data_IF_427976983827
#
_entry.id   IF_427976983827
#
_cell.length_a   1.000
_cell.length_b   1.000
_cell.length_c   1.000
_cell.angle_alpha   90.00
_cell.angle_beta   90.00
_cell.angle_gamma   90.00
#
_symmetry.space_group_name_H-M   'P 1'
#
loop_
_entity.id
_entity.type
_entity.pdbx_description
1 polymer ?
#
# COMPACT_ATOMS: atom_id res chain seq x y z
N UNK A 1 1.96 6.95 21.11
CA UNK A 1 0.96 6.91 21.96
C UNK A 1 0.26 5.95 21.70
N UNK A 2 -0.17 5.18 22.92
CA UNK A 2 -0.87 3.68 22.85
C UNK A 2 -2.51 3.83 22.70
N UNK A 3 -3.12 3.32 21.46
CA UNK A 3 -4.49 3.26 21.72
C UNK A 3 -5.16 1.78 21.86
N UNK A 4 -6.02 1.91 22.40
CA UNK A 4 -6.85 0.22 22.96
C UNK A 4 -7.86 -0.60 21.79
N UNK A 5 -7.84 0.41 20.65
CA UNK A 5 -8.00 -0.16 19.16
C UNK A 5 -8.09 0.48 18.08
N UNK A 6 -7.86 0.01 16.93
CA UNK A 6 -7.51 0.39 15.75
C UNK A 6 -8.58 1.36 15.08
N UNK A 7 -9.04 1.78 15.82
CA UNK A 7 -10.61 2.73 15.07
C UNK A 7 -9.90 3.74 14.18
N UNK A 8 -10.66 4.50 13.82
CA UNK A 8 -9.97 5.38 12.43
C UNK A 8 -10.18 6.73 13.30
N UNK A 9 -10.83 6.87 14.64
CA UNK A 9 -10.65 8.54 15.10
C UNK A 9 -8.96 8.27 15.88
N UNK A 10 -8.45 7.27 16.27
CA UNK A 10 -7.20 7.45 17.06
C UNK A 10 -5.99 7.61 15.98
N UNK A 11 -6.44 7.35 14.59
CA UNK A 11 -5.99 7.36 13.72
C UNK A 11 -5.90 9.15 13.43
N UNK A 12 -7.14 9.58 13.48
CA UNK A 12 -7.49 11.32 13.70
C UNK A 12 -6.61 12.23 14.27
N UNK A 13 -6.65 11.55 15.89
CA UNK A 13 -6.42 12.15 17.00
C UNK A 13 -4.62 12.22 16.83
N UNK A 14 -3.92 11.15 16.19
CA UNK A 14 -2.71 10.75 15.98
C UNK A 14 -2.08 11.94 15.10
N UNK A 15 -2.33 12.30 13.79
CA UNK A 15 -2.26 12.57 12.76
C UNK A 15 -2.43 14.20 12.86
N UNK A 16 -3.76 14.64 13.76
CA UNK A 16 -4.24 16.17 14.40
C UNK A 16 -3.92 16.96 12.75
N UNK A 17 -3.20 18.11 12.67
CA UNK A 17 -2.93 19.00 11.82
C UNK A 17 -1.89 18.64 10.84
N UNK A 18 -1.66 17.13 10.73
CA UNK A 18 -0.42 16.59 9.57
C UNK A 18 -1.28 17.53 8.03
N UNK A 19 -0.06 17.68 7.35
CA UNK A 19 -0.46 17.69 5.85
C UNK A 19 0.52 16.88 5.31
N UNK A 20 0.12 16.56 4.09
CA UNK A 20 0.98 15.63 3.37
C UNK A 20 0.20 14.59 2.66
N UNK A 21 1.06 13.24 2.33
CA UNK A 21 0.36 12.43 1.87
C UNK A 21 0.88 10.87 2.54
N UNK A 22 -0.01 10.24 2.87
CA UNK A 22 -0.28 8.89 3.33
C UNK A 22 -0.06 7.85 2.84
N UNK A 23 0.78 6.79 2.69
CA UNK A 23 0.72 5.64 1.80
C UNK A 23 -0.01 4.42 2.91
N UNK A 24 -1.27 3.89 1.98
CA UNK A 24 -2.18 3.19 3.36
C UNK A 24 -2.21 1.68 2.59
N UNK A 25 -2.80 0.62 3.32
CA UNK A 25 -3.51 -0.85 2.59
C UNK A 25 -4.67 -0.89 2.30
N UNK A 26 -5.25 0.07 1.96
CA UNK A 26 -6.79 0.40 2.15
C UNK A 26 -7.71 -0.01 3.66
N UNK A 27 -6.97 0.29 4.57
CA UNK A 27 -7.64 0.29 5.68
C UNK A 27 -8.32 1.18 6.08
N UNK A 28 -9.94 0.76 6.34
CA UNK A 28 -11.55 1.69 5.91
C UNK A 28 -11.03 2.51 7.47
N UNK A 29 -10.08 2.60 8.26
CA UNK A 29 -10.40 3.38 9.49
C UNK A 29 -9.54 4.71 8.78
N UNK A 30 -8.47 4.97 7.59
CA UNK A 30 -8.05 5.93 7.09
C UNK A 30 -8.86 6.44 6.48
N UNK A 31 -10.27 6.14 5.69
CA UNK A 31 -10.63 6.95 5.28
C UNK A 31 -11.44 8.14 5.36
N UNK A 32 -11.57 8.12 6.40
CA UNK A 32 -12.26 9.49 7.02
C UNK A 32 -11.69 10.92 6.76
N UNK A 33 -10.26 10.17 7.13
CA UNK A 33 -8.43 10.99 7.21
C UNK A 33 -8.34 11.94 5.47
N UNK A 34 -8.82 10.84 4.71
CA UNK A 34 -8.86 11.63 3.56
C UNK A 34 -9.79 12.21 2.49
N UNK A 35 -11.08 12.21 3.49
CA UNK A 35 -12.25 13.17 2.60
C UNK A 35 -12.33 14.86 2.92
N UNK A 36 -11.43 15.24 3.59
CA UNK A 36 -11.21 16.86 3.80
C UNK A 36 -10.13 17.54 2.43
N UNK A 37 -9.66 16.15 2.06
CA UNK A 37 -8.77 16.50 1.05
C UNK A 37 -7.47 16.81 1.38
N UNK A 38 -7.36 17.45 2.40
CA UNK A 38 -6.06 17.74 3.29
C UNK A 38 -4.91 16.63 3.46
N UNK A 39 -5.20 15.55 3.74
CA UNK A 39 -4.05 14.58 3.02
C UNK A 39 -4.86 13.56 2.13
N UNK A 40 -3.42 13.57 0.92
CA UNK A 40 -3.65 12.82 0.07
C UNK A 40 -3.43 11.06 -0.09
N UNK A 41 -4.45 10.59 0.01
CA UNK A 41 -4.38 9.42 -0.20
C UNK A 41 -3.04 8.73 -0.94
N UNK A 42 -2.16 7.66 -0.36
CA UNK A 42 -1.42 7.49 -1.86
C UNK A 42 -1.49 5.93 -1.56
N UNK A 43 -1.11 4.53 -2.41
CA UNK A 43 -1.74 3.37 -2.42
C UNK A 43 -0.48 2.68 -2.41
N UNK A 44 -0.63 1.59 -1.58
CA UNK A 44 0.55 0.63 -1.13
C UNK A 44 0.75 -0.81 -2.23
N UNK A 45 1.53 -0.70 -3.34
CA UNK A 45 1.58 -1.83 -4.64
C UNK A 45 2.51 -2.81 -4.29
N UNK A 46 2.71 -3.11 -2.78
CA UNK A 46 3.15 -4.30 -2.21
C UNK A 46 1.46 -5.46 -1.92
N UNK A 47 0.56 -4.68 -1.43
CA UNK A 47 -0.60 -5.13 -0.69
C UNK A 47 -1.59 -5.37 -2.30
N UNK A 48 -1.55 -4.79 -3.38
CA UNK A 48 -1.97 -4.91 -4.68
C UNK A 48 -1.31 -6.68 -5.21
N UNK A 49 -0.02 -6.56 -5.24
CA UNK A 49 1.05 -7.58 -5.16
C UNK A 49 0.52 -8.83 -4.92
N UNK A 50 0.26 -8.88 -3.37
CA UNK A 50 0.07 -10.11 -2.91
C UNK A 50 -1.22 -10.59 -2.95
N UNK A 51 -2.25 -9.88 -3.09
CA UNK A 51 -3.45 -9.94 -3.95
C UNK A 51 -3.45 -11.02 -4.95
N UNK A 52 -2.14 -10.57 -6.23
CA UNK A 52 -2.54 -11.29 -7.54
C UNK A 52 -1.90 -12.47 -6.82
N UNK A 53 -0.72 -12.59 -6.23
CA UNK A 53 0.73 -13.44 -5.62
C UNK A 53 -0.21 -15.00 -4.59
N UNK A 54 -1.87 -14.32 -4.36
CA UNK A 54 -2.30 -15.32 -3.66
C UNK A 54 -3.47 -16.02 -4.90
N UNK A 55 -4.11 -15.18 -6.00
CA UNK A 55 -4.42 -15.79 -6.46
C UNK A 55 -3.76 -16.72 -7.34
N UNK A 56 -2.89 -16.11 -8.21
CA UNK A 56 -1.43 -17.60 -8.30
C UNK A 56 -1.29 -18.43 -7.71
N UNK A 57 -1.43 -18.25 -6.70
CA UNK A 57 -0.43 -19.21 -5.71
C UNK A 57 -1.67 -20.45 -5.33
N UNK A 58 -2.87 -19.92 -5.55
CA UNK A 58 -4.39 -20.82 -5.48
C UNK A 58 -4.85 -21.46 -6.90
N UNK A 59 -4.50 -20.86 -7.82
CA UNK A 59 -5.48 -21.83 -9.03
C UNK A 59 -4.41 -21.72 -9.90
N UNK A 60 -2.90 -21.11 -10.18
CA UNK A 60 -2.35 -20.89 -11.04
C UNK A 60 -2.51 -20.09 -12.34
N UNK A 61 -3.17 -18.79 -12.15
CA UNK A 61 -3.69 -18.11 -12.98
C UNK A 61 -2.56 -17.25 -13.37
N UNK A 62 -2.83 -17.72 -14.85
CA UNK A 62 -1.62 -17.20 -15.54
C UNK A 62 -1.93 -15.48 -16.04
N UNK A 63 -3.01 -14.80 -15.60
CA UNK A 63 -3.45 -13.23 -15.57
C UNK A 63 -2.59 -12.88 -14.42
N UNK A 64 -3.42 -13.39 -13.51
CA UNK A 64 -2.26 -13.03 -12.07
C UNK A 64 -0.57 -13.46 -12.34
N UNK A 65 0.00 -14.37 -12.71
CA UNK A 65 1.54 -14.17 -13.17
C UNK A 65 1.81 -13.15 -14.06
N UNK A 66 1.16 -12.82 -15.02
CA UNK A 66 1.59 -11.69 -16.02
C UNK A 66 1.00 -10.46 -15.03
N UNK A 67 0.04 -10.34 -14.48
CA UNK A 67 -0.03 -9.18 -13.47
C UNK A 67 1.46 -8.75 -12.27
N UNK A 68 1.81 -10.00 -12.09
CA UNK A 68 3.00 -10.15 -10.95
C UNK A 68 4.32 -9.42 -11.84
N UNK A 69 4.44 -9.83 -13.19
CA UNK A 69 5.45 -9.38 -14.33
C UNK A 69 5.38 -8.23 -14.37
N UNK A 70 4.10 -7.51 -14.60
CA UNK A 70 4.18 -5.99 -14.78
C UNK A 70 4.29 -5.32 -13.34
N UNK A 71 4.17 -5.94 -12.39
CA UNK A 71 4.51 -5.02 -10.95
C UNK A 71 6.02 -5.27 -10.89
N UNK A 72 6.42 -6.06 -10.92
CA UNK A 72 7.75 -6.51 -10.84
C UNK A 72 8.75 -5.49 -11.80
N UNK A 73 8.44 -5.29 -12.68
CA UNK A 73 9.15 -4.19 -13.76
C UNK A 73 8.79 -3.07 -13.03
N UNK A 74 7.15 -2.29 -12.79
CA UNK A 74 7.20 -1.16 -11.70
C UNK A 74 8.41 -1.05 -10.64
N UNK A 75 8.50 -2.42 -9.78
CA UNK A 75 9.56 -2.19 -8.55
C UNK A 75 10.59 -2.42 -9.32
N UNK A 76 11.83 -2.55 -10.39
CA UNK A 76 12.82 -2.18 -10.94
C UNK A 76 12.93 -1.06 -11.29
N UNK A 77 11.67 -0.41 -11.52
CA UNK A 77 12.34 1.08 -12.17
C UNK A 77 12.18 1.73 -10.75
N UNK A 78 11.40 1.96 -9.86
CA UNK A 78 11.53 2.29 -8.40
C UNK A 78 12.77 2.12 -7.61
N UNK A 79 13.27 0.95 -7.87
CA UNK A 79 14.40 0.38 -7.65
C UNK A 79 15.54 1.35 -8.27
N UNK A 80 15.69 1.75 -9.37
CA UNK A 80 16.77 2.50 -9.96
C UNK A 80 16.55 4.16 -9.96
N UNK A 81 15.52 4.67 -9.20
CA UNK A 81 15.02 5.81 -8.99
C UNK A 81 15.16 6.41 -7.00
N UNK A 82 15.04 4.96 -6.49
CA UNK A 82 15.31 5.19 -5.37
C UNK A 82 16.42 6.77 -4.83
N UNK A 83 17.65 6.55 -5.05
CA UNK A 83 18.74 7.30 -5.03
C UNK A 83 19.32 8.88 -5.62
N UNK A 84 18.06 8.84 -6.69
CA UNK A 84 18.01 9.79 -7.37
C UNK A 84 17.31 11.19 -7.08
N UNK A 85 17.67 12.32 -7.21
CA UNK A 85 16.96 13.46 -6.90
C UNK A 85 15.42 13.16 -7.33
N UNK A 86 14.96 13.97 -6.47
CA UNK A 86 13.36 14.15 -6.68
C UNK A 86 12.81 14.62 -8.54
N UNK A 87 13.28 15.23 -9.00
CA UNK A 87 13.02 16.19 -10.46
C UNK A 87 13.28 14.86 -11.06
N UNK A 88 15.15 13.97 -11.11
CA UNK A 88 15.13 12.93 -12.17
C UNK A 88 13.93 12.08 -11.56
N UNK A 89 13.36 11.39 -10.32
CA UNK A 89 12.71 10.87 -10.02
C UNK A 89 11.48 10.67 -10.43
N UNK A 90 10.64 11.55 -10.86
CA UNK A 90 9.52 12.36 -11.43
C UNK A 90 9.78 12.11 -13.03
N UNK A 91 11.18 12.87 -13.32
CA UNK A 91 11.35 12.47 -14.82
C UNK A 91 11.24 10.97 -15.26
N UNK A 92 11.55 10.25 -14.71
CA UNK A 92 12.43 8.72 -15.03
C UNK A 92 10.50 8.06 -14.80
N UNK A 93 9.62 8.71 -13.62
CA UNK A 93 8.65 8.03 -13.65
C UNK A 93 7.86 8.35 -14.64
N UNK A 94 7.78 9.57 -15.02
CA UNK A 94 6.71 9.95 -16.22
C UNK A 94 6.83 9.30 -17.22
N UNK A 95 8.20 8.80 -17.95
CA UNK A 95 8.94 8.46 -19.10
C UNK A 95 8.58 6.18 -18.64
N UNK A 96 8.87 6.27 -17.86
CA UNK A 96 9.33 4.68 -18.01
C UNK A 96 7.38 4.02 -17.06
N UNK A 97 7.65 4.70 -15.99
CA UNK A 97 6.61 3.87 -15.34
C UNK A 97 5.16 4.23 -15.59
N UNK A 98 4.91 5.26 -15.94
CA UNK A 98 2.90 5.66 -16.21
C UNK A 98 3.02 5.75 -17.61
N UNK A 99 3.50 5.08 -18.70
CA UNK A 99 3.06 4.52 -20.10
C UNK A 99 2.99 3.33 -19.97
N UNK A 100 3.66 2.11 -18.68
CA UNK A 100 3.04 0.99 -18.15
C UNK A 100 2.42 1.20 -17.72
N UNK A 101 1.96 1.81 -16.34
CA UNK A 101 1.03 1.69 -16.05
C UNK A 101 -0.52 2.40 -16.38
N UNK A 102 -0.42 3.11 -17.56
CA UNK A 102 -1.83 3.34 -18.31
C UNK A 102 -2.14 1.98 -19.03
N UNK A 103 -1.05 1.20 -19.47
CA UNK A 103 -1.09 -0.23 -20.40
C UNK A 103 -1.58 -1.16 -19.62
N UNK A 104 -1.34 -1.35 -18.72
CA UNK A 104 -1.29 -2.22 -17.37
C UNK A 104 -3.03 -2.27 -16.66
N UNK A 105 -3.40 -0.69 -17.03
CA UNK A 105 -4.66 -0.24 -16.41
C UNK A 105 -5.96 -0.59 -17.61
N UNK A 106 -5.61 -0.44 -18.82
CA UNK A 106 -6.11 -1.28 -20.03
C UNK A 106 -6.35 -2.56 -19.82
N UNK A 107 -5.15 -2.81 -20.07
CA UNK A 107 -5.10 -4.73 -19.60
C UNK A 107 -6.11 -5.03 -18.81
N UNK A 108 -6.07 -4.81 -17.21
CA UNK A 108 -6.18 -5.14 -16.07
C UNK A 108 -8.41 -5.01 -16.53
N UNK A 109 -8.63 -4.14 -17.23
CA UNK A 109 -10.10 -3.28 -17.56
C UNK A 109 -10.82 -4.48 -18.43
N UNK A 110 -9.57 -4.80 -19.78
CA UNK A 110 -10.35 -5.55 -20.48
C UNK A 110 -10.80 -6.80 -19.74
N UNK A 111 -9.57 -7.35 -19.42
CA UNK A 111 -9.24 -8.70 -18.38
C UNK A 111 -10.54 -9.19 -17.77
N UNK A 112 -10.83 -7.79 -16.77
CA UNK A 112 -11.75 -7.85 -16.03
C UNK A 112 -13.24 -8.26 -16.84
N UNK A 113 -14.03 -7.92 -17.38
CA UNK A 113 -14.84 -8.61 -18.34
C UNK A 113 -14.69 -10.01 -18.74
N UNK A 114 -13.54 -10.79 -18.91
CA UNK A 114 -13.29 -12.28 -19.10
C UNK A 114 -13.44 -12.59 -18.22
N UNK A 115 -13.57 -12.43 -16.82
CA UNK A 115 -14.06 -13.13 -15.72
C UNK A 115 -14.97 -12.96 -14.66
N UNK A 116 -15.70 -14.27 -14.15
CA UNK A 116 -16.68 -14.61 -13.23
C UNK A 116 -16.52 -13.56 -11.70
N UNK A 117 -17.26 -12.67 -11.48
CA UNK A 117 -17.44 -12.01 -10.20
C UNK A 117 -16.61 -13.05 -8.68
N UNK A 118 -17.00 -14.47 -9.21
CA UNK A 118 -16.62 -15.28 -7.88
C UNK A 118 -14.64 -15.26 -7.79
N UNK A 119 -14.36 -15.45 -9.21
CA UNK A 119 -12.94 -15.26 -9.27
C UNK A 119 -12.03 -14.60 -8.20
N UNK A 120 -10.89 -15.23 -7.83
CA UNK A 120 -10.10 -14.85 -6.98
C UNK A 120 -9.00 -13.41 -7.60
N UNK A 121 -8.61 -14.15 -8.74
CA UNK A 121 -8.20 -13.04 -9.95
C UNK A 121 -9.22 -11.64 -10.17
N UNK A 122 -10.01 -12.43 -10.58
CA UNK A 122 -11.31 -10.82 -10.74
C UNK A 122 -11.02 -9.75 -9.53
N UNK A 123 -11.47 -11.11 -8.24
CA UNK A 123 -11.06 -9.83 -6.98
C UNK A 123 -9.84 -9.12 -6.69
N UNK A 124 -8.50 -9.83 -7.27
CA UNK A 124 -7.59 -8.74 -6.82
C UNK A 124 -7.53 -7.61 -8.16
N UNK A 125 -7.72 -8.07 -9.44
CA UNK A 125 -7.76 -6.76 -10.30
C UNK A 125 -9.18 -5.80 -9.52
N UNK A 126 -10.01 -6.27 -9.22
CA UNK A 126 -11.04 -4.76 -8.64
C UNK A 126 -10.01 -3.82 -7.32
N UNK A 127 -9.77 -5.17 -6.78
CA UNK A 127 -8.73 -3.90 -5.76
C UNK A 127 -8.22 -3.01 -6.46
N UNK A 128 -7.17 -3.57 -7.55
CA UNK A 128 -6.32 -2.76 -8.35
C UNK A 128 -6.48 -1.56 -8.75
N UNK A 129 -8.18 -1.96 -9.29
CA UNK A 129 -8.77 -1.20 -10.62
C UNK A 129 -9.64 0.36 -9.31
N UNK A 130 -9.70 -0.48 -8.35
CA UNK A 130 -10.59 0.60 -7.34
C UNK A 130 -9.98 2.07 -6.64
N UNK A 131 -8.49 1.12 -6.48
CA UNK A 131 -7.48 1.88 -5.90
C UNK A 131 -6.50 2.55 -6.53
N UNK A 132 -6.83 2.58 -7.87
CA UNK A 132 -5.89 3.00 -9.06
C UNK A 132 -5.45 4.70 -8.76
N UNK A 133 -6.09 5.25 -8.14
CA UNK A 133 -5.76 6.64 -8.30
C UNK A 133 -4.27 6.65 -6.95
N UNK A 134 -4.72 5.98 -5.88
CA UNK A 134 -4.23 5.93 -5.14
C UNK A 134 -2.65 5.12 -4.88
N UNK A 135 -2.60 4.25 -5.94
CA UNK A 135 -1.45 3.70 -6.38
C UNK A 135 -0.75 4.22 -7.31
N UNK A 136 -1.38 5.41 -7.88
CA UNK A 136 -0.30 5.87 -9.28
C UNK A 136 -0.10 7.29 -8.27
N UNK A 137 -0.63 7.45 -7.21
CA UNK A 137 0.10 9.00 -6.55
C UNK A 137 1.41 9.02 -6.50
N UNK A 138 2.23 8.14 -6.49
CA UNK A 138 4.00 8.19 -6.81
C UNK A 138 3.79 8.83 -7.70
N UNK A 139 3.28 8.60 -8.97
CA UNK A 139 4.09 9.22 -10.11
C UNK A 139 4.19 10.78 -10.65
N UNK A 140 3.22 11.81 -9.64
CA UNK A 140 3.19 12.67 -9.20
C UNK A 140 3.71 13.52 -8.36
N UNK A 141 4.32 12.84 -7.59
CA UNK A 141 5.01 13.18 -6.11
C UNK A 141 6.03 12.59 -5.97
N UNK A 142 7.26 12.68 -5.89
CA UNK A 142 8.40 12.34 -5.62
C UNK A 142 8.38 11.62 -4.56
N UNK A 143 8.46 12.83 -2.84
CA UNK A 143 8.27 11.82 -1.85
C UNK A 143 7.49 10.65 -1.68
N UNK A 144 6.67 10.35 -2.80
CA UNK A 144 5.38 9.06 -1.93
C UNK A 144 6.58 8.34 -2.87
N UNK A 145 6.42 7.06 -2.09
CA UNK A 145 6.87 5.74 -2.05
C UNK A 145 5.92 4.94 -2.85
N UNK A 146 6.46 3.85 -3.80
CA UNK A 146 5.52 2.55 -4.29
C UNK A 146 4.96 2.01 -3.24
N UNK A 147 5.71 1.69 -2.19
CA UNK A 147 4.94 1.06 -0.87
C UNK A 147 5.34 1.58 0.38
N UNK A 148 4.79 0.75 1.31
CA UNK A 148 5.28 1.24 2.62
C UNK A 148 5.84 0.17 3.24
N UNK A 149 6.46 -0.34 2.74
CA UNK A 149 7.33 -1.68 3.17
C UNK A 149 8.21 -0.55 4.14
N UNK A 150 8.87 0.28 3.69
CA UNK A 150 9.48 0.48 4.69
C UNK A 150 8.98 0.93 6.79
N UNK A 151 7.53 1.21 6.73
CA UNK A 151 7.10 1.93 7.68
C UNK A 151 6.65 0.35 8.35
N UNK A 152 6.07 -0.21 7.10
CA UNK A 152 6.04 -2.29 8.19
C UNK A 152 7.06 -2.53 8.54
N UNK A 153 8.47 -2.82 8.21
CA UNK A 153 9.20 -2.81 8.44
C UNK A 153 10.00 -2.56 10.38
N UNK A 154 9.56 -1.11 9.76
CA UNK A 154 9.93 -0.68 11.58
C UNK A 154 8.90 -1.22 12.30
N UNK A 155 7.81 -1.23 12.22
CA UNK A 155 7.07 -1.91 13.55
C UNK A 155 7.07 -3.42 13.50
N UNK A 156 7.41 -3.50 12.79
CA UNK A 156 7.74 -5.75 12.36
C UNK A 156 8.47 -6.21 13.86
N UNK A 157 9.53 -5.62 14.62
CA UNK A 157 9.69 -6.09 15.75
C UNK A 157 8.77 -6.19 16.91
N UNK A 158 7.99 -4.36 16.86
CA UNK A 158 6.81 -4.76 18.02
C UNK A 158 5.87 -5.95 17.54
N UNK A 159 5.37 -5.61 16.36
CA UNK A 159 4.08 -7.05 15.71
C UNK A 159 4.87 -7.99 16.31
N UNK A 160 5.91 -8.71 15.94
CA UNK A 160 6.95 -9.98 16.34
C UNK A 160 6.48 -9.83 17.74
N UNK A 161 7.37 -9.24 18.62
CA UNK A 161 7.43 -8.65 20.25
C UNK A 161 5.61 -9.41 20.58
N UNK A 162 4.71 -8.73 20.24
CA UNK A 162 3.32 -9.21 20.96
C UNK A 162 3.34 -10.44 20.75
N UNK A 163 3.80 -11.21 19.89
CA UNK A 163 3.31 -12.27 19.39
C UNK A 163 4.13 -13.60 20.66
N UNK A 164 5.20 -12.64 21.21
CA UNK A 164 5.85 -13.74 22.34
C UNK A 164 5.88 -13.13 23.81
N UNK A 165 5.46 -12.20 23.63
CA UNK A 165 5.53 -11.72 25.07
C UNK A 165 4.11 -12.07 26.06
N UNK A 166 4.83 -12.92 26.99
CA UNK A 166 3.36 -13.59 27.52
C UNK A 166 2.77 -12.64 28.30
N UNK A 167 3.23 -11.51 29.04
CA UNK A 167 3.23 -10.51 29.70
C UNK A 167 2.16 -9.45 29.32
N UNK A 168 2.20 -9.51 27.79
CA UNK A 168 1.47 -8.43 27.53
C UNK A 168 -0.18 -8.56 26.75
N UNK A 169 -1.28 -8.14 28.03
CA UNK A 169 -2.42 -8.41 27.97
C UNK A 169 -3.28 -7.67 28.49
N UNK A 170 -2.68 -6.17 29.27
CA UNK A 170 -3.59 -5.43 29.86
C UNK A 170 -3.05 -4.38 29.45
N UNK A 171 -4.05 -3.09 29.46
CA UNK A 171 -3.69 -1.40 28.53
C UNK A 171 -2.45 -0.84 29.30
N UNK A 172 -2.34 -1.26 30.62
CA UNK A 172 -0.79 -0.96 31.30
C UNK A 172 0.69 -1.37 30.72
N UNK A 173 0.41 -2.55 30.05
CA UNK A 173 1.33 -3.09 29.54
C UNK A 173 1.46 -2.64 28.21
N UNK A 174 0.48 -1.95 27.48
CA UNK A 174 0.27 -1.27 26.09
C UNK A 174 1.30 0.14 26.21
N UNK A 175 0.84 0.29 27.43
CA UNK A 175 1.41 1.74 27.63
C UNK A 175 2.88 1.68 27.74
N UNK A 176 3.52 1.15 28.85
CA UNK A 176 4.93 0.64 28.65
C UNK A 176 5.69 0.32 27.76
N UNK A 177 4.89 -0.75 27.00
CA UNK A 177 5.34 -0.99 25.60
C UNK A 177 5.71 0.09 24.88
N UNK A 178 4.90 1.10 24.41
CA UNK A 178 4.64 2.37 23.94
C UNK A 178 5.73 3.16 24.23
N UNK A 179 5.76 3.69 25.49
CA UNK A 179 7.38 4.16 26.33
C UNK A 179 8.46 3.43 25.96
N UNK A 180 8.67 2.19 25.81
CA UNK A 180 10.08 1.60 25.55
C UNK A 180 10.20 1.08 24.66
N UNK A 181 9.66 2.12 23.70
CA UNK A 181 9.69 1.82 22.06
C UNK A 181 9.59 3.19 21.23
N UNK A 182 9.78 4.13 21.83
CA UNK A 182 9.83 5.45 21.16
C UNK A 182 10.95 6.04 21.23
#
# INVERSE_FOLDING_TARGET
QFARSRAGEHAREMLQDFRGSLITDDYSGYKALFREGVIQEAGCWAHARRKFFEAHKLNQSEIASQALQTIAQLYAIEAKVKDRPEDERLRIRQKESRPRLDKFKAWLQATRQTLFNADVTAKAIDYTLNRWAALTAHLSHAGIGVDNNPAENAIRPLALGRKNWLFVGSEQAGERAAVLMS
#
